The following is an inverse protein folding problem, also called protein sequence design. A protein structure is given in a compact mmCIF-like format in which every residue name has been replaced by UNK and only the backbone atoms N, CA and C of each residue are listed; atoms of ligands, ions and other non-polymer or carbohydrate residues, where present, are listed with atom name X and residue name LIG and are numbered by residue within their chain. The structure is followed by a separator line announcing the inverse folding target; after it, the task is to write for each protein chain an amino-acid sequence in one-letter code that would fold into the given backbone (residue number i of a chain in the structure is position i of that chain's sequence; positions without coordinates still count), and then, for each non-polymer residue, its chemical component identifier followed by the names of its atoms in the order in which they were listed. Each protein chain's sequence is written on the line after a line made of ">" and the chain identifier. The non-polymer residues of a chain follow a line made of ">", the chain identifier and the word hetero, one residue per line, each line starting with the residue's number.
data_IF_791965119340
#
_entry.id   IF_791965119340
#
_cell.length_a   1.000
_cell.length_b   1.000
_cell.length_c   1.000
_cell.angle_alpha   90.00
_cell.angle_beta   90.00
_cell.angle_gamma   90.00
#
_symmetry.space_group_name_H-M   'P 1'
#
loop_
_entity.id
_entity.type
_entity.pdbx_description
1 polymer ?
#
# COMPACT_ATOMS: atom_id res chain seq x y z
N UNK A 1 -1.72 39.75 75.15
CA UNK A 1 -1.19 38.95 73.44
C UNK A 1 -3.01 38.66 73.81
N UNK A 2 -3.53 38.99 72.39
CA UNK A 2 -4.60 38.60 72.72
C UNK A 2 -5.42 37.38 71.96
N UNK A 3 -6.34 36.87 72.64
CA UNK A 3 -7.76 36.45 72.34
C UNK A 3 -7.56 35.62 70.53
N UNK A 4 -8.56 34.48 70.16
CA UNK A 4 -9.70 33.83 70.53
C UNK A 4 -9.27 32.34 69.75
N UNK A 5 -9.75 31.19 70.33
CA UNK A 5 -11.12 30.51 70.40
C UNK A 5 -12.06 31.01 69.57
N UNK A 6 -11.93 29.68 68.30
CA UNK A 6 -12.86 29.48 67.00
C UNK A 6 -14.18 29.07 67.37
N UNK A 7 -15.11 30.07 66.54
CA UNK A 7 -16.71 30.05 66.89
C UNK A 7 -16.88 28.90 66.13
N UNK A 8 -18.04 27.89 67.00
CA UNK A 8 -19.01 26.96 66.17
C UNK A 8 -20.00 28.01 65.60
N UNK A 9 -20.49 27.59 64.49
CA UNK A 9 -21.90 28.14 63.65
C UNK A 9 -22.63 26.76 63.04
N UNK A 10 -23.68 26.26 63.50
CA UNK A 10 -24.54 25.74 62.91
C UNK A 10 -25.66 26.76 61.27
N UNK A 11 -25.32 25.76 60.33
CA UNK A 11 -26.69 26.34 59.31
C UNK A 11 -26.53 24.86 58.48
N UNK A 12 -27.75 24.83 58.55
CA UNK A 12 -28.90 23.80 57.61
C UNK A 12 -28.92 23.32 56.32
N UNK A 13 -29.39 22.59 55.74
CA UNK A 13 -28.92 21.90 54.61
C UNK A 13 -29.97 22.86 53.43
N UNK A 14 -28.87 22.90 52.46
CA UNK A 14 -29.77 23.74 51.35
C UNK A 14 -29.79 22.58 49.96
N UNK A 15 -30.95 22.09 49.78
CA UNK A 15 -31.20 21.07 48.57
C UNK A 15 -31.18 21.85 48.01
N UNK A 16 -30.54 21.87 47.27
CA UNK A 16 -29.74 22.45 45.21
C UNK A 16 -30.50 20.78 44.80
N UNK A 17 -31.59 21.10 44.35
CA UNK A 17 -32.24 20.58 42.79
C UNK A 17 -31.43 20.83 41.86
N UNK A 18 -30.30 19.53 41.72
CA UNK A 18 -29.60 19.48 40.12
C UNK A 18 -30.65 19.14 39.43
N UNK A 19 -31.32 19.79 38.97
CA UNK A 19 -31.16 19.31 37.61
C UNK A 19 -30.52 19.15 36.65
N UNK A 20 -30.36 17.65 36.57
CA UNK A 20 -29.28 16.97 36.22
C UNK A 20 -30.12 17.06 34.27
N UNK A 21 -29.33 17.53 33.89
CA UNK A 21 -29.86 17.24 32.24
C UNK A 21 -29.04 16.10 31.99
N UNK A 22 -29.50 15.32 32.22
CA UNK A 22 -29.21 13.95 31.92
C UNK A 22 -28.75 14.36 30.14
N UNK A 23 -27.45 13.80 29.92
CA UNK A 23 -26.96 13.77 28.69
C UNK A 23 -27.92 12.78 27.69
N UNK A 24 -27.86 13.10 26.44
CA UNK A 24 -28.65 12.31 26.00
C UNK A 24 -27.94 10.75 25.90
N UNK A 25 -28.66 9.82 26.14
CA UNK A 25 -28.84 8.22 26.24
C UNK A 25 -28.50 8.34 24.59
N UNK A 26 -27.04 7.75 24.33
CA UNK A 26 -27.04 7.44 23.16
C UNK A 26 -27.41 6.52 22.83
N UNK A 27 -28.42 5.97 22.32
CA UNK A 27 -28.68 4.58 21.89
C UNK A 27 -27.75 3.70 21.73
N UNK A 28 -27.99 2.50 21.87
CA UNK A 28 -26.86 1.61 22.05
C UNK A 28 -26.50 1.27 20.10
N UNK A 29 -25.53 1.89 20.08
CA UNK A 29 -24.86 1.83 18.52
C UNK A 29 -25.02 0.46 18.56
N UNK A 30 -25.55 0.22 17.09
CA UNK A 30 -25.21 -0.82 16.85
C UNK A 30 -23.69 -1.40 16.23
N UNK A 31 -23.69 -2.22 17.08
CA UNK A 31 -21.56 -2.68 17.31
C UNK A 31 -21.85 -3.21 15.36
N UNK A 32 -20.52 -3.06 14.78
CA UNK A 32 -20.85 -3.39 13.24
C UNK A 32 -19.79 -4.31 12.87
N UNK A 33 -19.03 -5.44 13.65
CA UNK A 33 -17.77 -6.61 13.41
C UNK A 33 -18.11 -6.90 11.79
N UNK A 34 -19.35 -6.92 11.07
CA UNK A 34 -19.46 -7.15 9.72
C UNK A 34 -18.84 -6.37 8.89
N UNK A 35 -19.27 -4.95 9.58
CA UNK A 35 -18.94 -3.90 8.36
C UNK A 35 -17.37 -3.59 8.48
N UNK A 36 -16.77 -3.72 9.26
CA UNK A 36 -15.17 -3.98 9.10
C UNK A 36 -14.35 -4.97 8.41
N UNK A 37 -15.66 -6.11 8.71
CA UNK A 37 -15.08 -7.16 7.80
C UNK A 37 -15.35 -7.25 6.28
N UNK A 38 -16.48 -6.63 6.06
CA UNK A 38 -16.87 -6.51 4.92
C UNK A 38 -15.78 -5.02 3.88
N UNK A 39 -15.46 -4.00 4.48
CA UNK A 39 -14.18 -3.20 3.92
C UNK A 39 -12.84 -4.34 3.64
N UNK A 40 -12.53 -5.25 4.40
CA UNK A 40 -11.55 -5.67 4.30
C UNK A 40 -11.59 -7.01 3.53
N UNK A 41 -12.50 -7.56 2.82
CA UNK A 41 -12.96 -7.91 1.75
C UNK A 41 -13.13 -7.32 0.63
N UNK A 42 -13.72 -6.23 0.70
CA UNK A 42 -13.72 -5.12 -0.12
C UNK A 42 -12.09 -4.38 -0.90
N UNK A 43 -11.51 -4.11 -0.02
CA UNK A 43 -10.06 -4.15 -0.02
C UNK A 43 -9.04 -5.24 -0.96
N UNK A 44 -9.26 -6.83 -0.54
CA UNK A 44 -8.73 -7.70 -0.90
C UNK A 44 -9.39 -7.70 -2.39
N UNK A 45 -10.40 -7.63 -2.61
CA UNK A 45 -11.25 -7.46 -3.56
C UNK A 45 -10.66 -6.11 -4.85
N UNK A 46 -10.10 -5.19 -4.35
CA UNK A 46 -9.99 -4.18 -5.07
C UNK A 46 -8.59 -4.78 -5.42
N UNK A 47 -7.91 -5.32 -4.14
CA UNK A 47 -6.19 -5.69 -5.51
C UNK A 47 -6.31 -6.79 -5.93
N UNK A 48 -7.66 -7.62 -6.03
CA UNK A 48 -7.66 -8.49 -7.20
C UNK A 48 -8.03 -7.56 -8.34
N UNK A 49 -8.86 -6.35 -8.34
CA UNK A 49 -9.33 -6.18 -9.80
C UNK A 49 -7.94 -5.77 -10.19
N UNK A 50 -6.97 -5.38 -9.63
CA UNK A 50 -5.48 -4.46 -10.49
C UNK A 50 -5.61 -5.58 -11.33
N UNK A 51 -5.25 -6.91 -10.65
CA UNK A 51 -4.68 -7.54 -11.90
C UNK A 51 -5.77 -8.23 -12.96
N UNK A 52 -6.84 -7.32 -12.73
CA UNK A 52 -7.98 -7.79 -14.02
C UNK A 52 -8.07 -6.81 -14.76
N UNK A 53 -7.55 -5.13 -14.20
CA UNK A 53 -8.30 -4.20 -14.92
C UNK A 53 -7.53 -2.40 -14.33
N UNK A 54 -6.37 -3.01 -13.67
CA UNK A 54 -5.70 -1.81 -13.30
C UNK A 54 -4.70 -1.30 -14.29
N UNK A 55 -4.05 -0.30 -14.19
CA UNK A 55 -3.17 0.30 -15.10
C UNK A 55 -1.59 -0.57 -15.14
N UNK A 56 -1.57 -2.04 -14.49
CA UNK A 56 -0.38 -2.57 -15.13
C UNK A 56 -0.83 -3.87 -16.21
N UNK A 57 -2.09 -4.12 -15.77
CA UNK A 57 -2.87 -5.02 -16.95
C UNK A 57 -3.04 -3.93 -17.84
N UNK A 58 -3.67 -2.62 -18.23
CA UNK A 58 -3.75 -1.94 -19.06
C UNK A 58 -2.62 -1.46 -19.91
N UNK A 59 -1.25 -1.18 -19.22
CA UNK A 59 -0.50 -1.21 -20.32
C UNK A 59 0.22 -2.54 -20.44
N UNK A 60 0.21 -3.46 -20.26
CA UNK A 60 0.87 -4.97 -20.75
C UNK A 60 -0.04 -5.89 -21.73
N UNK A 61 -1.32 -5.08 -21.51
CA UNK A 61 -2.19 -5.24 -22.83
C UNK A 61 -1.87 -4.52 -24.07
N UNK A 62 -1.60 -3.06 -24.01
CA UNK A 62 -1.20 -2.40 -24.77
C UNK A 62 -0.11 -2.56 -25.39
N UNK A 63 1.15 -2.93 -24.76
CA UNK A 63 2.44 -3.80 -25.73
C UNK A 63 2.60 -4.69 -26.05
N UNK A 64 1.77 -5.79 -25.53
CA UNK A 64 1.27 -6.71 -26.97
C UNK A 64 0.45 -6.38 -28.21
N UNK A 65 -0.69 -5.36 -27.77
CA UNK A 65 -1.02 -4.72 -29.32
C UNK A 65 0.10 -3.91 -30.37
N UNK A 66 0.84 -3.15 -29.58
CA UNK A 66 2.11 -1.94 -30.42
C UNK A 66 2.93 -3.32 -30.84
N UNK A 67 2.97 -4.78 -30.65
CA UNK A 67 3.95 -5.56 -30.68
C UNK A 67 4.09 -5.73 -32.30
N UNK A 68 4.75 -4.81 -33.47
CA UNK A 68 4.60 -5.64 -34.58
C UNK A 68 5.88 -6.86 -34.49
N UNK A 69 6.35 -6.90 -34.26
CA UNK A 69 7.33 -8.58 -33.79
C UNK A 69 6.34 -9.59 -33.73
N UNK A 70 5.65 -9.65 -32.68
CA UNK A 70 4.76 -10.19 -31.97
C UNK A 70 4.06 -10.74 -33.12
N UNK A 71 3.52 -9.74 -33.89
CA UNK A 71 1.88 -10.01 -34.93
C UNK A 71 2.50 -10.56 -35.64
N UNK A 72 3.43 -10.33 -36.55
CA UNK A 72 4.57 -10.90 -37.73
C UNK A 72 5.03 -12.29 -37.26
N UNK A 73 5.12 -12.59 -35.92
CA UNK A 73 5.25 -13.73 -35.30
C UNK A 73 3.98 -15.13 -35.38
N UNK A 74 3.10 -14.26 -35.13
CA UNK A 74 1.96 -14.94 -34.77
C UNK A 74 1.31 -15.47 -36.21
N UNK A 75 1.51 -14.85 -37.39
CA UNK A 75 1.29 -14.41 -38.68
C UNK A 75 1.91 -15.52 -39.44
N UNK A 76 3.46 -15.77 -38.94
CA UNK A 76 4.11 -17.07 -39.58
C UNK A 76 3.93 -17.69 -38.66
N UNK A 77 3.02 -18.54 -37.86
CA UNK A 77 2.96 -19.32 -36.91
C UNK A 77 4.45 -20.09 -35.97
N UNK A 78 5.36 -19.14 -35.84
CA UNK A 78 6.77 -19.50 -35.89
C UNK A 78 6.79 -19.87 -33.70
N UNK A 79 6.93 -20.48 -33.74
CA UNK A 79 7.10 -20.56 -31.98
C UNK A 79 8.80 -20.21 -31.69
N UNK A 80 9.54 -19.86 -32.03
CA UNK A 80 10.47 -19.10 -31.25
C UNK A 80 11.09 -18.12 -32.05
N UNK A 81 9.91 -17.45 -33.08
CA UNK A 81 9.86 -15.93 -33.23
C UNK A 81 8.68 -15.32 -32.04
N UNK A 82 7.84 -15.74 -31.80
CA UNK A 82 7.13 -15.73 -30.39
C UNK A 82 7.75 -15.27 -29.37
N UNK A 83 8.31 -16.52 -29.14
CA UNK A 83 9.34 -16.54 -27.92
C UNK A 83 10.28 -15.16 -27.80
N UNK A 84 11.01 -15.07 -28.67
CA UNK A 84 12.16 -13.94 -28.69
C UNK A 84 11.00 -12.59 -28.89
N UNK A 85 9.50 -12.36 -29.32
CA UNK A 85 9.24 -10.82 -29.80
C UNK A 85 7.91 -10.96 -28.33
N UNK A 86 8.02 -11.93 -26.84
CA UNK A 86 7.71 -12.18 -25.85
C UNK A 86 8.43 -11.17 -25.38
N UNK A 87 9.96 -11.39 -24.85
CA UNK A 87 10.84 -11.07 -23.55
C UNK A 87 10.63 -9.74 -24.02
N UNK A 88 10.72 -8.53 -24.66
CA UNK A 88 10.72 -7.01 -24.11
C UNK A 88 9.34 -6.44 -23.54
N UNK A 89 8.22 -7.84 -23.99
CA UNK A 89 6.56 -7.29 -23.46
C UNK A 89 6.67 -7.49 -22.48
N UNK A 90 7.43 -9.09 -21.68
CA UNK A 90 6.85 -9.70 -20.59
C UNK A 90 7.90 -9.08 -20.04
N UNK A 91 8.67 -8.18 -20.12
CA UNK A 91 9.67 -7.41 -18.84
C UNK A 91 9.28 -7.00 -17.87
N UNK A 92 8.20 -6.22 -17.91
CA UNK A 92 7.09 -5.50 -17.13
C UNK A 92 6.27 -5.88 -16.63
N UNK A 93 6.32 -7.22 -15.80
CA UNK A 93 5.41 -7.66 -15.12
C UNK A 93 3.94 -8.62 -15.66
N UNK A 94 4.45 -9.34 -17.11
CA UNK A 94 2.99 -10.17 -17.57
C UNK A 94 3.77 -11.60 -16.67
N UNK A 95 3.09 -12.39 -15.91
CA UNK A 95 3.57 -13.48 -14.79
C UNK A 95 3.39 -14.81 -15.77
N UNK A 96 2.35 -14.46 -16.86
CA UNK A 96 2.15 -15.87 -17.22
C UNK A 96 1.06 -15.46 -18.71
N UNK A 97 1.62 -16.51 -19.47
CA UNK A 97 0.85 -15.78 -21.15
C UNK A 97 0.74 -16.82 -22.02
N UNK A 98 -0.23 -17.20 -22.47
CA UNK A 98 -0.35 -18.51 -23.24
C UNK A 98 -0.73 -17.97 -24.74
N UNK A 99 -0.17 -18.33 -26.14
CA UNK A 99 -0.51 -17.45 -27.54
C UNK A 99 -0.71 -18.36 -27.96
N UNK A 100 -2.16 -18.26 -28.96
CA UNK A 100 -2.76 -19.42 -29.63
C UNK A 100 -2.72 -18.88 -31.30
N UNK A 101 -2.93 -19.74 -32.15
CA UNK A 101 -3.91 -19.15 -33.31
C UNK A 101 -4.00 -20.34 -34.28
N UNK A 102 -4.94 -20.66 -35.56
CA UNK A 102 -5.59 -21.98 -35.74
C UNK A 102 -6.36 -23.19 -34.51
N UNK A 103 -7.02 -22.48 -33.65
CA UNK A 103 -7.44 -23.70 -32.39
C UNK A 103 -6.25 -24.29 -31.51
N UNK A 104 -5.06 -23.69 -31.84
CA UNK A 104 -3.58 -24.63 -31.31
C UNK A 104 -2.94 -23.51 -30.51
N UNK A 105 -2.99 -23.39 -29.09
CA UNK A 105 -1.62 -23.10 -28.67
C UNK A 105 -0.16 -23.39 -29.34
N UNK A 106 0.32 -21.86 -29.84
CA UNK A 106 1.55 -22.25 -30.18
C UNK A 106 3.13 -21.56 -28.91
N UNK A 107 2.37 -20.77 -27.98
CA UNK A 107 3.58 -20.50 -27.34
C UNK A 107 2.72 -20.68 -25.49
N UNK A 108 3.59 -21.38 -24.46
CA UNK A 108 3.31 -20.89 -23.25
C UNK A 108 4.73 -20.10 -22.59
N UNK A 109 4.32 -19.11 -21.73
CA UNK A 109 5.34 -18.53 -21.05
C UNK A 109 5.21 -18.20 -19.55
N UNK A 110 5.64 -18.22 -18.74
CA UNK A 110 5.82 -18.41 -17.59
C UNK A 110 4.97 -19.86 -16.50
N UNK A 111 5.36 -20.14 -15.52
CA UNK A 111 5.01 -21.22 -14.95
C UNK A 111 4.21 -20.61 -13.52
N UNK A 112 4.30 -19.57 -12.78
CA UNK A 112 3.73 -19.27 -11.55
C UNK A 112 2.53 -19.93 -11.77
N UNK A 113 1.72 -19.95 -10.61
CA UNK A 113 0.36 -19.48 -9.93
C UNK A 113 -0.41 -18.31 -10.36
N UNK A 114 -1.13 -18.27 -11.44
CA UNK A 114 -1.61 -17.00 -11.66
C UNK A 114 -3.10 -16.87 -11.71
N UNK A 115 -3.64 -15.57 -11.49
CA UNK A 115 -4.79 -15.02 -11.39
C UNK A 115 -5.29 -14.06 -12.51
N UNK A 116 -6.78 -14.19 -12.15
CA UNK A 116 -7.53 -12.77 -12.72
C UNK A 116 -6.96 -12.94 -14.51
N UNK A 117 -7.24 -14.19 -15.57
CA UNK A 117 -6.66 -13.95 -16.62
C UNK A 117 -7.07 -13.10 -17.93
N UNK A 118 -6.81 -12.30 -18.77
CA UNK A 118 -7.42 -11.28 -19.41
C UNK A 118 -7.05 -11.99 -20.84
N UNK A 119 -7.95 -12.10 -21.74
CA UNK A 119 -8.25 -12.48 -22.97
C UNK A 119 -8.27 -11.47 -24.06
N UNK A 120 -7.72 -11.79 -25.48
CA UNK A 120 -7.58 -10.73 -26.53
C UNK A 120 -6.70 -11.16 -27.39
N UNK A 121 -7.10 -10.44 -28.35
CA UNK A 121 -6.67 -11.17 -30.16
C UNK A 121 -5.02 -10.32 -30.26
N UNK A 122 -4.49 -10.80 -31.29
CA UNK A 122 -3.11 -10.47 -31.73
C UNK A 122 -3.22 -10.32 -33.36
N UNK A 123 -3.16 -8.85 -33.92
CA UNK A 123 -2.86 -8.67 -35.42
C UNK A 123 -4.20 -8.81 -35.95
N UNK A 124 -5.34 -8.28 -35.28
CA UNK A 124 -6.89 -8.15 -35.78
C UNK A 124 -7.47 -9.63 -35.87
N UNK A 125 -7.02 -10.61 -34.92
CA UNK A 125 -7.48 -11.89 -35.39
C UNK A 125 -6.73 -13.28 -35.52
N UNK A 126 -5.55 -12.56 -36.14
CA UNK A 126 -4.45 -13.91 -36.60
C UNK A 126 -4.26 -14.79 -35.21
N UNK A 127 -3.96 -14.31 -34.23
CA UNK A 127 -4.07 -15.23 -33.01
C UNK A 127 -4.87 -14.77 -31.99
N UNK A 128 -4.85 -15.32 -30.85
CA UNK A 128 -5.17 -15.01 -29.28
C UNK A 128 -4.70 -14.88 -28.43
N UNK A 129 -4.59 -14.26 -27.15
CA UNK A 129 -3.63 -14.79 -26.01
C UNK A 129 -4.61 -14.51 -25.09
N UNK A 130 -3.84 -15.53 -23.71
CA UNK A 130 -4.22 -15.52 -22.32
C UNK A 130 -3.25 -14.82 -21.71
N UNK A 131 -3.10 -13.42 -21.31
CA UNK A 131 -2.42 -13.35 -20.23
C UNK A 131 -2.70 -13.24 -18.74
N UNK A 132 -1.81 -13.50 -17.45
CA UNK A 132 -2.06 -12.83 -16.11
C UNK A 132 -0.76 -11.17 -16.00
N UNK A 133 -0.98 -10.30 -15.40
CA UNK A 133 -0.07 -9.99 -14.37
C UNK A 133 -0.04 -10.54 -13.00
N UNK A 134 -1.00 -10.75 -12.63
CA UNK A 134 -1.35 -11.25 -11.06
C UNK A 134 -0.74 -12.22 -10.44
N UNK A 135 0.29 -12.73 -10.01
CA UNK A 135 0.27 -13.93 -8.80
C UNK A 135 -0.11 -14.44 -7.88
N UNK A 136 -0.14 -15.22 -7.64
CA UNK A 136 -1.23 -16.26 -6.01
C UNK A 136 -0.42 -15.56 -4.85
N UNK A 137 0.88 -15.71 -5.03
CA UNK A 137 1.67 -15.76 -3.77
C UNK A 137 1.74 -14.06 -3.67
N UNK A 138 1.87 -12.90 -4.64
CA UNK A 138 2.23 -11.94 -4.57
C UNK A 138 0.60 -11.31 -3.69
N UNK A 139 -0.08 -11.70 -4.82
CA UNK A 139 -1.89 -11.58 -4.28
C UNK A 139 -1.95 -11.79 -2.66
N UNK A 140 -1.55 -13.28 -2.21
CA UNK A 140 -1.34 -13.51 -0.88
C UNK A 140 -1.05 -12.48 -0.13
N UNK A 141 0.20 -12.20 -0.26
CA UNK A 141 1.42 -11.51 0.33
C UNK A 141 1.02 -9.90 0.75
N UNK A 142 0.26 -9.15 -0.39
CA UNK A 142 0.10 -8.05 -0.07
C UNK A 142 -1.47 -7.90 0.65
N UNK A 143 -2.01 -9.15 0.39
CA UNK A 143 -3.80 -9.19 1.11
C UNK A 143 -3.26 -9.41 2.70
N UNK A 144 -2.59 -10.60 2.91
CA UNK A 144 -2.26 -10.51 4.30
C UNK A 144 -1.51 -9.32 4.82
N UNK A 145 -0.32 -8.91 4.11
CA UNK A 145 0.08 -7.56 4.74
C UNK A 145 -0.59 -6.34 4.83
N UNK A 146 -1.34 -5.80 4.13
CA UNK A 146 -2.48 -5.18 4.08
C UNK A 146 -3.42 -5.05 5.21
N UNK A 147 -4.34 -6.39 5.07
CA UNK A 147 -6.09 -7.09 6.03
C UNK A 147 -5.62 -7.81 6.78
N UNK A 148 -4.06 -7.64 7.28
CA UNK A 148 -3.74 -9.20 8.18
C UNK A 148 -4.87 -10.35 7.83
N UNK A 149 -5.50 -10.64 6.93
CA UNK A 149 -6.32 -11.45 6.26
C UNK A 149 -5.25 -12.88 5.95
N UNK A 150 -5.16 -14.16 6.10
CA UNK A 150 -4.97 -15.24 5.39
C UNK A 150 -5.72 -15.68 4.30
N UNK A 151 -5.03 -15.95 3.06
CA UNK A 151 -5.53 -16.18 2.28
C UNK A 151 -5.99 -17.36 1.57
N UNK A 152 -6.69 -17.95 0.67
CA UNK A 152 -6.75 -19.70 0.25
C UNK A 152 -7.41 -19.66 -1.12
N UNK A 153 -7.30 -20.30 -1.94
CA UNK A 153 -7.81 -20.57 -3.51
C UNK A 153 -8.35 -21.91 -3.37
N UNK A 154 -9.88 -21.50 -3.53
CA UNK A 154 -10.74 -22.55 -3.65
C UNK A 154 -11.27 -23.23 -1.80
N UNK A 155 -11.65 -24.00 -2.14
CA UNK A 155 -12.35 -24.98 -0.75
C UNK A 155 -13.96 -24.37 -0.12
N UNK A 156 -13.81 -24.32 0.79
CA UNK A 156 -15.32 -23.98 1.77
C UNK A 156 -14.98 -23.15 2.94
N UNK A 157 -15.56 -22.76 3.61
CA UNK A 157 -15.80 -21.51 4.71
C UNK A 157 -15.18 -20.64 4.84
N UNK A 158 -15.09 -19.94 5.54
CA UNK A 158 -14.95 -18.21 5.60
C UNK A 158 -15.95 -17.39 4.71
N UNK A 159 -15.23 -16.22 5.03
CA UNK A 159 -16.09 -15.02 3.68
C UNK A 159 -14.97 -14.75 2.49
N UNK A 160 -15.73 -15.05 1.27
CA UNK A 160 -15.40 -15.30 0.20
C UNK A 160 -15.83 -14.31 -1.00
N UNK A 161 -14.74 -14.16 -2.08
CA UNK A 161 -15.19 -13.29 -3.06
C UNK A 161 -14.90 -14.32 -4.53
N UNK A 162 -15.61 -14.44 -5.36
CA UNK A 162 -14.90 -15.10 -7.18
C UNK A 162 -14.15 -14.18 -7.68
N UNK A 163 -13.49 -14.90 -8.45
CA UNK A 163 -11.86 -14.60 -8.94
C UNK A 163 -11.71 -16.02 -9.95
N UNK A 164 -11.21 -15.39 -10.83
CA UNK A 164 -10.29 -16.61 -11.62
C UNK A 164 -8.84 -17.24 -11.75
N UNK A 165 -8.62 -18.75 -11.95
CA UNK A 165 -6.89 -18.86 -11.76
C UNK A 165 -6.66 -18.70 -13.35
N UNK A 166 -5.58 -18.44 -13.70
CA UNK A 166 -4.62 -18.73 -15.01
C UNK A 166 -5.67 -20.49 -15.49
N UNK A 167 -5.98 -20.70 -16.56
CA UNK A 167 -5.98 -20.08 -18.13
C UNK A 167 -7.85 -19.42 -17.73
N UNK A 168 -8.24 -19.29 -16.71
CA UNK A 168 -9.71 -19.12 -17.01
C UNK A 168 -10.41 -19.66 -16.22
N UNK A 169 -10.24 -20.49 -15.00
CA UNK A 169 -10.87 -21.66 -13.82
C UNK A 169 -11.51 -20.66 -13.26
N UNK A 170 -13.02 -20.82 -13.26
CA UNK A 170 -13.68 -20.21 -11.96
C UNK A 170 -13.32 -20.94 -10.87
N UNK A 171 -12.75 -19.72 -10.01
CA UNK A 171 -12.51 -19.82 -8.15
C UNK A 171 -13.51 -19.08 -7.38
N UNK A 172 -13.12 -19.58 -6.12
CA UNK A 172 -13.58 -18.47 -4.83
C UNK A 172 -12.21 -17.81 -4.01
N UNK A 173 -12.03 -16.58 -3.87
CA UNK A 173 -10.74 -16.45 -2.85
C UNK A 173 -11.31 -16.80 -1.69
N UNK A 174 -11.05 -17.40 -0.77
CA UNK A 174 -11.13 -16.99 1.10
C UNK A 174 -10.63 -16.43 1.73
N UNK A 175 -11.38 -15.86 2.49
CA UNK A 175 -9.99 -14.83 3.33
C UNK A 175 -10.54 -15.09 4.75
N UNK A 176 -9.32 -15.63 5.81
CA UNK A 176 -9.73 -16.04 6.96
C UNK A 176 -9.26 -14.30 7.19
N UNK A 177 -10.07 -13.78 8.41
CA UNK A 177 -9.89 -12.14 8.57
C UNK A 177 -9.54 -12.34 9.89
N UNK A 178 -8.50 -11.18 10.57
CA UNK A 178 -8.54 -11.15 12.16
C UNK A 178 -9.53 -11.25 13.29
N UNK A 179 -9.89 -11.24 14.19
CA UNK A 179 -10.77 -11.13 14.98
C UNK A 179 -10.91 -9.56 15.60
N UNK A 180 -12.01 -8.74 15.60
CA UNK A 180 -11.80 -7.42 15.81
C UNK A 180 -12.76 -6.96 16.92
N UNK A 181 -12.64 -5.88 17.71
CA UNK A 181 -13.02 -5.50 18.71
C UNK A 181 -14.68 -4.86 17.75
N UNK A 182 -15.46 -4.75 18.65
CA UNK A 182 -17.09 -4.17 18.58
C UNK A 182 -17.15 -2.88 18.50
N UNK A 183 -17.24 -1.95 17.36
CA UNK A 183 -17.46 -0.70 17.43
C UNK A 183 -19.00 0.03 16.34
N UNK A 184 -19.15 0.92 16.07
CA UNK A 184 -20.12 1.79 15.93
C UNK A 184 -19.84 1.28 14.16
N UNK A 185 -20.91 1.81 13.25
CA UNK A 185 -21.18 1.04 12.23
C UNK A 185 -20.11 1.83 11.36
N UNK A 186 -19.96 3.28 11.17
CA UNK A 186 -19.36 3.98 10.60
C UNK A 186 -17.93 3.94 10.88
N UNK A 187 -17.46 4.18 12.22
CA UNK A 187 -16.63 3.78 12.80
C UNK A 187 -15.62 2.38 12.47
N UNK A 188 -16.37 1.70 12.41
CA UNK A 188 -15.99 0.05 11.80
C UNK A 188 -15.24 0.09 10.48
N UNK A 189 -16.11 0.43 9.42
CA UNK A 189 -15.55 0.98 8.29
C UNK A 189 -14.49 2.01 8.40
N UNK A 190 -14.33 2.74 8.61
CA UNK A 190 -13.21 4.05 8.84
C UNK A 190 -11.72 3.21 9.50
N UNK A 191 -12.51 2.88 10.51
CA UNK A 191 -11.24 1.72 11.45
C UNK A 191 -10.65 0.69 10.36
N UNK A 192 -11.41 -0.03 9.93
CA UNK A 192 -10.56 -0.89 9.13
C UNK A 192 -9.63 -0.39 7.70
N UNK A 193 -10.11 0.61 7.39
CA UNK A 193 -9.72 1.64 6.37
C UNK A 193 -8.30 1.83 7.15
N UNK A 194 -8.41 2.66 8.26
CA UNK A 194 -6.81 3.09 9.42
C UNK A 194 -6.20 2.04 9.63
N UNK A 195 -6.58 0.58 10.04
CA UNK A 195 -5.44 -0.35 9.82
C UNK A 195 -5.02 -0.81 8.72
N UNK A 196 -5.72 -0.93 7.18
CA UNK A 196 -5.35 -0.70 6.68
C UNK A 196 -4.00 0.01 5.83
N UNK A 197 -4.38 1.38 6.07
CA UNK A 197 -3.16 2.70 6.24
C UNK A 197 -1.86 2.14 7.34
N UNK A 198 -2.44 2.08 8.63
CA UNK A 198 -1.75 1.89 9.08
C UNK A 198 -0.41 0.66 8.81
N UNK A 199 -0.89 -0.60 7.95
CA UNK A 199 -0.30 -1.62 7.73
C UNK A 199 0.60 -1.22 6.75
N UNK A 200 0.48 -0.66 5.75
CA UNK A 200 1.07 -0.37 3.92
C UNK A 200 2.50 0.53 4.96
N UNK A 201 1.90 1.48 5.46
CA UNK A 201 3.16 1.76 6.37
C UNK A 201 4.02 1.15 6.89
N UNK A 202 4.20 0.25 7.53
CA UNK A 202 4.59 -0.91 8.62
C UNK A 202 5.22 -1.75 7.28
N UNK A 203 4.89 -2.50 6.41
CA UNK A 203 5.37 -2.51 5.29
C UNK A 203 6.30 -1.97 4.58
N UNK A 204 6.22 -1.28 4.01
CA UNK A 204 6.89 -0.19 3.87
C UNK A 204 8.70 0.20 4.35
N UNK A 205 8.25 0.21 5.66
CA UNK A 205 9.28 0.17 7.03
C UNK A 205 10.01 -0.87 7.25
N UNK A 206 9.30 -1.97 7.78
CA UNK A 206 9.55 -3.25 7.85
C UNK A 206 9.52 -4.41 7.17
N UNK A 207 8.79 -4.29 6.39
CA UNK A 207 8.02 -5.50 5.79
C UNK A 207 9.13 -6.29 4.68
N UNK A 208 9.14 -7.17 4.58
CA UNK A 208 10.16 -8.07 3.05
C UNK A 208 10.88 -7.13 1.98
N UNK A 209 9.76 -6.43 1.24
CA UNK A 209 10.64 -5.53 0.53
C UNK A 209 11.33 -4.16 0.97
N UNK A 210 10.94 -3.78 2.45
CA UNK A 210 12.24 -2.98 2.65
C UNK A 210 13.32 -3.55 3.23
N UNK A 211 13.27 -4.56 4.07
CA UNK A 211 14.53 -5.83 4.11
C UNK A 211 15.18 -6.01 2.95
N UNK A 212 14.68 -6.38 1.99
CA UNK A 212 15.49 -7.02 0.56
C UNK A 212 16.09 -5.40 0.08
N UNK A 213 15.36 -4.78 -0.31
CA UNK A 213 16.12 -3.14 -0.52
C UNK A 213 17.54 -2.54 1.06
N UNK A 214 17.14 -3.17 1.81
CA UNK A 214 18.46 -2.26 2.78
C UNK A 214 19.34 -3.83 2.64
N UNK A 215 19.04 -5.17 2.80
CA UNK A 215 19.74 -6.28 1.87
C UNK A 215 21.02 -6.01 0.83
N UNK A 216 20.19 -4.77 -0.35
CA UNK A 216 20.80 -5.19 -1.54
C UNK A 216 21.58 -3.85 -1.53
N UNK A 217 20.77 -2.75 -0.71
CA UNK A 217 22.12 -1.66 -0.78
C UNK A 217 23.50 -1.82 0.11
N UNK A 218 22.64 -2.74 1.38
CA UNK A 218 24.19 -2.86 2.29
C UNK A 218 25.13 -4.01 1.68
N UNK A 219 24.85 -4.78 1.00
CA UNK A 219 25.31 -5.84 -0.16
C UNK A 219 26.52 -5.12 -1.19
N UNK A 220 26.16 -3.92 -1.54
CA UNK A 220 26.61 -3.02 -2.86
C UNK A 220 28.38 -2.94 -2.37
N UNK A 221 28.90 -3.33 -2.98
CA UNK A 221 30.46 -3.19 -3.12
C UNK A 221 31.23 -1.80 -3.09
N UNK A 222 30.34 -1.40 -4.39
CA UNK A 222 30.70 0.00 -4.73
C UNK A 222 30.20 0.96 -3.69
N UNK A 223 28.82 1.10 -3.37
CA UNK A 223 28.09 1.62 -2.56
C UNK A 223 29.25 1.46 -0.83
N UNK A 224 29.50 0.37 -0.49
CA UNK A 224 30.14 0.47 0.60
C UNK A 224 31.51 1.51 0.81
N UNK A 225 32.60 1.15 -0.41
CA UNK A 225 33.81 1.11 -0.64
C UNK A 225 33.51 3.12 -0.91
N UNK A 226 32.39 3.54 -0.98
CA UNK A 226 31.94 4.99 -0.92
C UNK A 226 31.81 6.05 -0.03
N UNK A 227 30.76 4.59 0.91
CA UNK A 227 30.99 5.52 2.33
C UNK A 227 32.08 5.05 3.19
N UNK A 228 32.79 4.09 3.03
CA UNK A 228 34.21 3.90 3.88
C UNK A 228 35.22 5.12 3.27
N UNK A 229 35.10 5.21 2.13
CA UNK A 229 36.19 7.01 2.13
C UNK A 229 35.47 7.73 1.88
N UNK A 230 34.01 8.27 2.43
CA UNK A 230 33.21 9.58 2.65
C UNK A 230 33.15 9.92 1.11
N UNK A 231 33.69 9.52 0.19
CA UNK A 231 33.22 10.51 -1.18
C UNK A 231 31.78 10.61 -1.57
N UNK A 232 31.54 11.80 -1.30
CA UNK A 232 30.10 12.24 -1.85
C UNK A 232 29.50 11.82 -3.09
N UNK A 233 30.50 12.16 -4.41
CA UNK A 233 29.97 11.58 -5.67
C UNK A 233 30.03 10.35 -6.05
N UNK A 234 30.83 9.42 -5.56
CA UNK A 234 30.75 8.17 -5.65
C UNK A 234 29.81 7.17 -4.61
N UNK A 235 29.11 8.36 -3.83
CA UNK A 235 27.94 7.37 -2.69
C UNK A 235 26.82 7.53 -3.87
N UNK A 236 26.70 9.35 -4.54
CA UNK A 236 25.74 9.85 -4.95
C UNK A 236 25.72 8.61 -6.10
N UNK A 237 26.42 8.44 -6.89
CA UNK A 237 26.55 7.58 -7.70
C UNK A 237 26.16 6.04 -7.88
N UNK A 238 26.36 5.63 -6.52
CA UNK A 238 25.88 3.85 -5.59
C UNK A 238 24.22 4.06 -5.91
N UNK A 239 23.78 5.15 -4.79
CA UNK A 239 23.15 5.30 -5.32
C UNK A 239 21.62 5.92 -6.21
N UNK A 240 21.70 6.19 -7.37
CA UNK A 240 21.57 6.54 -8.52
C UNK A 240 21.51 5.20 -9.22
N UNK A 241 21.89 4.23 -9.31
CA UNK A 241 22.00 2.83 -9.72
C UNK A 241 21.33 1.92 -8.75
N UNK A 242 21.05 2.38 -7.45
CA UNK A 242 19.48 1.64 -6.82
C UNK A 242 18.05 1.90 -7.42
N UNK A 243 18.52 3.46 -7.95
CA UNK A 243 16.83 3.89 -8.48
C UNK A 243 16.73 3.32 -9.37
N UNK A 244 17.87 2.71 -10.54
CA UNK A 244 17.35 2.52 -12.32
C UNK A 244 17.42 0.98 -11.63
N UNK A 245 17.27 -0.03 -10.63
CA UNK A 245 17.33 -1.05 -10.39
C UNK A 245 15.57 -1.61 -10.46
N UNK A 246 14.87 -1.87 -11.31
CA UNK A 246 13.69 -2.04 -11.64
C UNK A 246 13.01 -3.32 -10.28
N UNK A 247 13.92 -3.94 -9.92
CA UNK A 247 13.40 -4.55 -8.90
C UNK A 247 13.13 -4.45 -7.35
N UNK A 248 13.68 -3.08 -7.04
CA UNK A 248 13.50 -2.21 -5.91
C UNK A 248 13.05 -1.39 -6.15
N UNK A 249 12.08 -0.76 -5.50
CA UNK A 249 11.87 0.51 -5.48
C UNK A 249 12.10 1.59 -4.96
N UNK A 250 13.43 1.75 -4.76
CA UNK A 250 14.31 2.63 -4.11
C UNK A 250 14.23 4.09 -4.29
N UNK A 251 13.43 5.10 -3.48
CA UNK A 251 13.17 6.44 -4.07
C UNK A 251 13.60 7.53 -3.75
N UNK A 252 14.91 7.25 -2.34
CA UNK A 252 15.58 8.25 -1.18
C UNK A 252 16.43 7.68 -0.87
N UNK A 253 17.56 7.88 -0.59
CA UNK A 253 18.80 7.14 0.09
C UNK A 253 19.72 8.18 0.38
N UNK A 254 19.76 8.31 2.57
CA UNK A 254 21.01 9.10 3.27
C UNK A 254 21.71 8.49 3.71
N UNK A 255 23.35 8.99 3.62
CA UNK A 255 24.53 7.83 3.92
C UNK A 255 25.21 8.67 4.70
N UNK A 256 25.54 7.92 6.42
CA UNK A 256 26.99 8.56 6.76
C UNK A 256 27.83 8.01 7.22
N UNK A 257 28.76 8.60 7.33
CA UNK A 257 29.78 8.17 8.09
C UNK A 257 30.45 8.75 9.56
N UNK A 258 30.05 7.69 10.19
CA UNK A 258 29.67 8.48 11.77
C UNK A 258 28.50 9.08 12.11
N UNK A 259 28.70 10.20 12.30
CA UNK A 259 27.87 11.32 12.63
C UNK A 259 27.79 12.18 11.23
N UNK A 260 28.86 12.27 10.56
CA UNK A 260 28.92 12.98 9.40
C UNK A 260 27.41 12.35 7.84
N UNK A 261 26.49 13.28 7.48
CA UNK A 261 26.16 12.80 6.59
C UNK A 261 27.20 13.26 5.72
N UNK A 262 27.13 12.58 3.97
CA UNK A 262 27.97 12.27 3.34
C UNK A 262 26.81 12.69 2.10
N UNK A 263 25.97 12.25 2.02
CA UNK A 263 24.95 12.86 0.94
C UNK A 263 23.52 12.68 1.27
N UNK A 264 22.61 12.90 0.77
CA UNK A 264 21.24 12.64 0.74
C UNK A 264 20.85 12.61 -0.77
N UNK A 265 20.08 11.71 -1.41
CA UNK A 265 19.58 11.51 -2.75
C UNK A 265 18.13 10.99 -2.85
N UNK A 266 17.24 11.74 -3.84
CA UNK A 266 16.39 11.61 -3.83
C UNK A 266 15.17 12.24 -3.99
N UNK A 267 13.48 12.01 -3.78
CA UNK A 267 12.78 13.21 -3.68
C UNK A 267 12.05 13.57 -2.26
N UNK A 268 11.58 14.94 -2.33
CA UNK A 268 11.55 15.66 -1.01
C UNK A 268 10.53 15.06 -0.72
N UNK A 269 9.29 14.35 -0.83
CA UNK A 269 8.18 13.80 -0.66
C UNK A 269 8.35 12.48 -0.33
N UNK A 270 8.76 11.76 0.41
CA UNK A 270 8.76 10.23 1.26
C UNK A 270 8.96 9.96 2.47
N UNK A 271 8.11 8.93 2.65
CA UNK A 271 7.74 8.38 4.27
C UNK A 271 8.65 7.04 4.56
N UNK A 272 7.91 6.45 5.80
CA UNK A 272 8.73 5.17 5.72
C UNK A 272 10.26 5.30 5.97
N UNK A 273 11.02 5.58 6.36
CA UNK A 273 12.35 5.42 6.36
C UNK A 273 13.27 3.66 7.57
N UNK A 274 13.52 3.37 6.23
CA UNK A 274 13.85 1.87 6.47
C UNK A 274 15.11 2.40 6.48
N UNK A 275 16.05 1.82 7.96
CA UNK A 275 17.11 1.86 8.88
C UNK A 275 18.30 0.59 8.20
N UNK A 276 19.37 0.97 7.97
CA UNK A 276 20.48 -0.10 8.05
C UNK A 276 22.39 0.95 8.41
N UNK A 277 22.84 -0.35 9.56
CA UNK A 277 24.16 -0.07 9.27
C UNK A 277 25.02 -0.73 8.71
N UNK A 278 26.37 -0.52 8.30
CA UNK A 278 27.46 -1.40 8.10
C UNK A 278 28.25 -1.30 8.68
N UNK A 279 28.66 -2.72 9.13
CA UNK A 279 29.72 -2.65 10.39
C UNK A 279 31.05 -2.11 10.01
N UNK A 280 31.39 -1.48 10.92
CA UNK A 280 33.05 -0.51 10.41
C UNK A 280 32.85 0.47 9.66
N UNK A 281 31.68 0.54 8.87
CA UNK A 281 31.84 1.49 7.58
C UNK A 281 31.06 3.25 7.76
N UNK A 282 29.66 2.68 8.25
CA UNK A 282 28.46 3.79 8.19
C UNK A 282 27.52 3.38 8.56
N UNK A 283 26.35 4.13 8.38
CA UNK A 283 24.92 3.80 8.19
C UNK A 283 24.04 4.85 7.07
N UNK A 284 22.76 4.00 6.78
CA UNK A 284 22.17 4.67 6.12
C UNK A 284 20.67 4.52 6.78
N UNK A 285 19.68 5.55 5.56
CA UNK A 285 18.47 5.05 5.46
C UNK A 285 17.76 4.81 4.49
N UNK A 286 17.24 4.39 3.65
CA UNK A 286 16.31 4.37 2.60
C UNK A 286 14.50 4.58 2.47
N UNK A 287 13.96 4.97 1.46
CA UNK A 287 12.58 5.09 1.24
C UNK A 287 12.30 4.02 0.54
N UNK A 288 11.21 2.77 0.43
CA UNK A 288 11.81 1.89 -0.76
C UNK A 288 9.64 2.56 -1.66
N UNK A 289 9.19 3.83 -1.10
CA UNK A 289 8.27 4.08 -1.96
C UNK A 289 7.77 5.96 -1.31
N UNK A 290 7.62 6.69 -1.99
CA UNK A 290 6.86 8.06 -2.03
C UNK A 290 5.61 8.15 -1.33
N UNK A 291 5.42 9.43 -1.09
CA UNK A 291 4.13 10.25 -0.19
C UNK A 291 2.84 9.75 -1.31
N UNK A 292 3.10 10.13 -2.60
CA UNK A 292 2.31 10.30 -4.10
C UNK A 292 1.97 8.67 -4.04
N UNK A 293 2.61 7.90 -3.72
CA UNK A 293 2.61 5.98 -3.98
C UNK A 293 1.56 5.66 -2.78
N UNK A 294 1.82 6.25 -1.81
CA UNK A 294 0.95 5.59 -0.43
C UNK A 294 -0.11 6.37 -0.50
N UNK A 295 -0.20 7.44 -0.80
CA UNK A 295 -1.93 8.34 -1.43
C UNK A 295 -2.34 7.49 -2.35
N UNK A 296 -1.87 7.07 -3.40
CA UNK A 296 -2.47 6.48 -4.47
C UNK A 296 -2.85 5.01 -4.03
N UNK A 297 -1.94 4.23 -3.28
CA UNK A 297 -2.47 2.93 -2.88
C UNK A 297 -3.92 3.16 -2.05
N UNK A 298 -3.50 3.81 -0.92
CA UNK A 298 -4.72 3.75 0.38
C UNK A 298 -5.95 4.18 -0.51
N UNK A 299 -5.78 5.36 -1.66
CA UNK A 299 -7.14 5.62 -1.95
C UNK A 299 -7.78 4.57 -3.01
N UNK A 300 -6.65 3.69 -4.00
CA UNK A 300 -7.32 2.85 -4.80
C UNK A 300 -7.82 1.58 -4.18
N UNK A 301 -6.88 1.37 -3.02
CA UNK A 301 -7.70 0.25 -2.18
C UNK A 301 -8.76 -0.11 -0.90
N UNK A 302 -9.29 1.58 -0.46
CA UNK A 302 -9.86 1.72 -0.02
C UNK A 302 -11.29 2.89 -0.42
N UNK A 303 -11.02 3.40 -0.73
CA UNK A 303 -11.87 4.38 -1.88
C UNK A 303 -11.55 5.95 -0.71
N UNK A 304 -10.60 5.96 0.48
CA UNK A 304 -10.51 7.16 1.26
C UNK A 304 -9.30 7.98 0.83
N UNK A 305 -10.08 9.24 0.77
CA UNK A 305 -9.08 10.60 0.56
C UNK A 305 -8.12 10.93 1.60
N UNK A 306 -6.50 10.71 1.68
CA UNK A 306 -5.79 10.41 1.94
C UNK A 306 -5.10 12.03 2.08
N UNK A 307 -4.67 12.51 3.25
CA UNK A 307 -4.13 13.50 3.40
C UNK A 307 -3.12 13.49 4.47
N UNK A 308 -1.90 14.07 3.93
CA UNK A 308 -0.67 13.53 4.86
C UNK A 308 0.20 15.23 5.00
N UNK A 309 0.22 15.51 6.37
CA UNK A 309 0.77 16.91 6.85
C UNK A 309 2.12 16.30 7.74
N UNK A 310 3.64 17.60 7.00
CA UNK A 310 4.41 17.35 7.74
C UNK A 310 4.48 18.12 8.59
N UNK A 311 4.26 18.73 9.46
CA UNK A 311 4.18 19.46 10.56
C UNK A 311 3.20 20.74 10.40
N UNK A 312 3.17 21.64 9.99
CA UNK A 312 1.97 22.43 9.13
C UNK A 312 1.38 22.26 8.14
N UNK A 313 2.22 21.52 7.28
CA UNK A 313 2.22 21.77 5.86
C UNK A 313 1.75 20.86 5.07
N UNK A 314 0.24 20.86 4.57
CA UNK A 314 -0.14 19.33 3.54
C UNK A 314 1.06 18.99 2.88
N UNK A 315 1.02 18.08 2.72
CA UNK A 315 2.37 17.28 1.75
C UNK A 315 1.54 17.28 0.05
N UNK A 316 2.21 17.72 -0.86
CA UNK A 316 1.42 18.02 -2.27
C UNK A 316 1.20 16.50 -2.88
N UNK A 317 -0.02 16.51 -3.71
CA UNK A 317 -0.16 14.73 -4.04
C UNK A 317 -1.57 14.70 -3.19
N UNK A 318 -1.93 15.27 -1.81
CA UNK A 318 -2.81 14.82 -0.66
C UNK A 318 -4.00 14.84 -1.84
N UNK A 319 -5.02 13.88 -1.31
CA UNK A 319 -6.72 14.21 -2.64
C UNK A 319 -7.19 15.55 -2.09
N UNK A 320 -7.23 16.07 -0.82
CA UNK A 320 -7.56 17.24 -0.34
C UNK A 320 -6.13 18.26 -0.02
N UNK A 321 -6.26 19.33 -0.38
CA UNK A 321 -5.38 20.27 -1.09
C UNK A 321 -5.92 22.00 -0.81
N UNK A 322 -5.88 22.18 0.22
CA UNK A 322 -5.12 22.39 1.81
C UNK A 322 -6.13 21.18 2.43
N UNK A 323 -5.64 20.28 3.07
CA UNK A 323 -5.85 19.18 4.01
C UNK A 323 -6.31 19.93 4.78
N UNK A 324 -7.75 19.10 6.00
CA UNK A 324 -8.21 19.58 6.95
C UNK A 324 -6.97 19.42 8.08
N UNK A 325 -7.58 20.04 9.33
CA UNK A 325 -6.31 20.10 10.43
C UNK A 325 -6.50 18.54 10.71
N UNK A 326 -5.13 17.82 11.54
CA UNK A 326 -5.15 16.36 11.83
C UNK A 326 -6.05 16.39 12.66
N UNK A 327 -6.50 15.54 13.00
CA UNK A 327 -7.09 15.12 14.70
C UNK A 327 -6.75 13.27 14.74
N UNK A 328 -6.55 12.79 15.72
CA UNK A 328 -5.97 11.60 15.70
C UNK A 328 -7.16 10.42 16.02
N UNK A 329 -7.13 9.54 15.64
CA UNK A 329 -8.29 8.62 16.08
C UNK A 329 -9.25 8.78 15.26
N UNK A 330 -10.38 8.00 15.47
CA UNK A 330 -12.03 8.36 14.68
C UNK A 330 -12.34 9.68 15.29
N UNK A 331 -12.76 10.32 14.09
CA UNK A 331 -13.71 11.74 14.26
C UNK A 331 -14.12 11.81 12.87
N UNK A 332 -15.25 13.13 13.61
CA UNK A 332 -15.99 13.72 12.09
C UNK A 332 -15.06 15.05 11.56
N UNK A 333 -14.96 15.18 10.48
CA UNK A 333 -14.80 16.57 9.77
C UNK A 333 -15.51 17.13 8.62
N UNK A 334 -15.66 18.57 8.85
CA UNK A 334 -16.19 19.13 8.21
C UNK A 334 -15.56 19.81 7.15
N UNK A 335 -15.56 19.59 5.84
CA UNK A 335 -14.39 20.38 4.79
C UNK A 335 -15.03 20.41 3.19
N UNK A 336 -14.88 21.85 2.99
CA UNK A 336 -15.39 22.10 1.65
C UNK A 336 -16.85 21.72 1.92
N UNK A 337 -17.95 22.13 2.68
CA UNK A 337 -18.70 22.12 2.50
C UNK A 337 -19.69 20.31 2.62
N UNK A 338 -18.54 19.55 3.19
CA UNK A 338 -18.71 18.62 2.87
C UNK A 338 -18.46 17.76 4.35
N UNK A 339 -18.87 16.45 4.94
CA UNK A 339 -18.94 16.05 6.33
C UNK A 339 -17.99 15.05 6.04
N UNK A 340 -17.18 14.71 6.97
CA UNK A 340 -16.06 12.89 6.17
C UNK A 340 -15.93 12.54 7.79
N UNK A 341 -16.17 11.35 7.69
CA UNK A 341 -15.57 10.25 9.09
C UNK A 341 -14.67 9.96 8.75
N UNK A 342 -13.53 10.13 9.70
CA UNK A 342 -12.28 10.41 9.59
C UNK A 342 -11.19 9.67 10.89
N UNK A 343 -10.03 9.08 10.04
CA UNK A 343 -9.39 8.11 10.64
C UNK A 343 -7.98 8.99 11.24
N UNK A 344 -7.20 9.26 11.77
CA UNK A 344 -5.80 10.14 12.17
C UNK A 344 -5.07 8.92 12.66
N UNK A 345 -3.67 8.85 12.57
CA UNK A 345 -2.49 8.57 12.69
C UNK A 345 -1.28 8.95 12.46
N UNK A 346 -0.26 8.95 13.53
CA UNK A 346 1.30 9.31 13.11
C UNK A 346 1.71 8.00 12.81
N UNK A 347 2.50 8.61 11.40
CA UNK A 347 3.79 7.83 11.09
C UNK A 347 5.05 8.38 10.86
N UNK A 348 6.05 7.31 10.95
CA UNK A 348 7.72 8.37 10.81
C UNK A 348 7.88 9.23 9.47
N UNK A 349 7.75 9.97 9.55
CA UNK A 349 8.49 10.99 8.09
C UNK A 349 9.93 10.71 7.58
N UNK A 350 10.07 10.73 6.96
CA UNK A 350 11.48 10.55 6.18
C UNK A 350 12.19 11.65 6.41
N UNK A 351 13.39 12.06 6.93
CA UNK A 351 14.40 10.63 7.21
C UNK A 351 14.49 10.41 8.84
N UNK A 352 13.65 11.41 9.68
CA UNK A 352 13.02 11.21 10.69
C UNK A 352 11.70 12.33 11.01
N UNK A 353 11.20 12.06 11.96
CA UNK A 353 9.93 13.05 12.36
C UNK A 353 8.57 12.00 12.37
N UNK A 354 7.58 13.08 13.11
CA UNK A 354 6.15 12.25 12.50
C UNK A 354 5.85 13.21 11.45
N UNK A 355 4.92 12.44 10.67
CA UNK A 355 4.11 12.21 9.29
C UNK A 355 2.26 11.95 10.09
N UNK A 356 2.05 13.18 10.11
CA UNK A 356 0.37 12.75 10.30
C UNK A 356 -0.05 12.39 9.13
N UNK A 357 -1.29 11.43 9.36
CA UNK A 357 -1.58 10.86 8.40
C UNK A 357 -3.28 10.90 8.37
N UNK A 358 -4.20 11.64 7.70
CA UNK A 358 -5.66 11.42 7.85
C UNK A 358 -6.30 10.49 6.73
N UNK A 359 -6.91 9.70 7.09
CA UNK A 359 -7.79 9.11 6.00
C UNK A 359 -9.35 9.47 5.77
N UNK A 360 -10.05 9.82 5.12
CA UNK A 360 -11.38 10.82 5.08
C UNK A 360 -12.38 9.89 4.18
N UNK A 361 -13.27 9.42 4.55
CA UNK A 361 -14.36 8.46 3.95
C UNK A 361 -15.80 10.14 3.97
N UNK A 362 -16.52 10.56 2.93
CA UNK A 362 -17.58 11.09 2.86
C UNK A 362 -18.75 10.72 3.15
#
# INVERSE_FOLDING_TARGET
>A
MRRSAALALLVLPAAATACGAAAPSRAPSRSCPATARQELVAVARRIYDQSVSGPNEVDAVARLHRSAALTRAVAARNPRAIRAALIPVIHNRIVRIDVAAGGRTLVRVGTAPALAPVRGLIGGGMGRYVLSVGDQHSFEAITRGLTGAAVRFGGTGGVSFPAQTFPGTSTRVHLALPARPAVDCADARVGAIGLVGRNLIDAETRGASAQMALHHAAGSRPFRRAIAAGNPAAVRAAIIRFFRDSRFHIVRVRAWRGSHLITDVGGPFVISPARATIPGIGRFVLSVQDDTGYIKLIHRFTGADVVLHAGPRTVPGSNLFPGPPYTPGLTTVTYGGRTYTAYGFTAPAFPSGALQVSLLVP
#
